data_IF_066563312867
#
_entry.id   IF_066563312867
#
_cell.length_a   1.000
_cell.length_b   1.000
_cell.length_c   1.000
_cell.angle_alpha   90.00
_cell.angle_beta   90.00
_cell.angle_gamma   90.00
#
_symmetry.space_group_name_H-M   'P 1'
#
loop_
_entity.id
_entity.type
_entity.pdbx_description
1 polymer ?
#
# COMPACT_ATOMS: atom_id res chain seq x y z
N UNK A 1 27.55 -11.68 18.24
CA UNK A 1 26.31 -11.09 18.92
C UNK A 1 26.06 -10.45 17.82
N UNK A 2 24.70 -10.46 17.01
CA UNK A 2 24.47 -9.79 15.76
C UNK A 2 24.26 -8.48 16.10
N UNK A 3 24.33 -7.15 15.27
CA UNK A 3 24.31 -5.83 15.13
C UNK A 3 22.81 -5.61 14.41
N UNK A 4 21.79 -5.64 15.02
CA UNK A 4 20.49 -5.15 13.56
C UNK A 4 20.22 -3.82 13.91
N UNK A 5 18.95 -3.32 12.39
CA UNK A 5 18.44 -2.18 12.32
C UNK A 5 17.38 -2.28 13.41
N UNK A 6 17.31 -1.62 14.44
CA UNK A 6 16.22 -1.34 15.24
C UNK A 6 15.07 -0.56 14.75
N UNK A 7 14.47 -1.00 14.67
CA UNK A 7 12.34 -0.70 14.53
C UNK A 7 12.68 1.20 15.16
N UNK A 8 12.83 2.26 14.45
CA UNK A 8 13.20 3.69 14.55
C UNK A 8 11.14 4.13 14.99
N UNK A 9 10.09 3.87 14.25
CA UNK A 9 8.85 3.91 14.93
C UNK A 9 7.91 2.98 14.76
N UNK A 10 7.16 3.07 15.20
CA UNK A 10 6.09 1.71 14.73
C UNK A 10 5.09 1.63 13.65
N UNK A 11 5.54 2.84 12.28
CA UNK A 11 4.97 2.69 11.11
C UNK A 11 6.12 3.08 9.79
N UNK A 12 6.98 3.04 10.19
CA UNK A 12 8.34 3.25 9.24
C UNK A 12 9.41 2.20 9.25
N UNK A 13 9.47 0.88 8.30
CA UNK A 13 10.13 -0.27 8.27
C UNK A 13 11.34 -0.27 7.86
N UNK A 14 11.61 1.15 7.29
CA UNK A 14 12.58 1.66 6.20
C UNK A 14 13.27 3.02 6.88
N UNK A 15 14.34 3.06 6.87
CA UNK A 15 15.71 4.20 7.01
C UNK A 15 16.57 4.32 6.27
N UNK A 16 17.24 5.49 6.42
CA UNK A 16 18.70 5.89 5.18
C UNK A 16 19.51 5.61 6.66
N UNK A 17 20.47 4.70 6.28
CA UNK A 17 21.63 4.73 6.59
C UNK A 17 22.90 5.89 6.61
N UNK A 18 22.17 6.93 7.25
CA UNK A 18 23.40 7.92 6.89
C UNK A 18 24.61 8.43 7.24
N UNK A 19 25.16 8.08 8.23
CA UNK A 19 26.19 7.62 8.67
C UNK A 19 27.16 6.21 8.87
N UNK A 20 27.90 5.83 9.11
CA UNK A 20 28.54 4.72 9.67
C UNK A 20 29.86 5.34 9.93
N UNK A 21 29.71 5.02 11.80
CA UNK A 21 30.80 5.07 12.22
C UNK A 21 32.05 4.23 12.83
N UNK A 22 31.92 3.38 12.27
CA UNK A 22 32.29 1.66 12.45
C UNK A 22 33.27 1.80 11.51
N UNK A 23 34.51 0.45 11.48
CA UNK A 23 35.42 -0.02 10.47
C UNK A 23 35.42 -1.65 10.52
N UNK A 24 35.59 -2.57 9.76
CA UNK A 24 35.68 -3.67 10.22
C UNK A 24 36.90 -3.97 11.29
N UNK A 25 36.65 -4.82 11.92
CA UNK A 25 37.89 -5.26 12.93
C UNK A 25 37.78 -4.12 14.19
N UNK A 26 37.42 -2.96 13.64
CA UNK A 26 37.63 -1.77 15.10
C UNK A 26 37.15 -2.52 16.58
N UNK A 27 37.63 -1.76 17.27
CA UNK A 27 36.76 -1.81 18.84
C UNK A 27 36.30 -0.87 19.09
N UNK A 28 34.76 -1.47 19.82
CA UNK A 28 34.06 -0.36 20.07
C UNK A 28 34.00 -0.67 21.75
N UNK A 29 33.38 0.33 22.31
CA UNK A 29 32.73 0.36 23.92
C UNK A 29 31.12 0.42 23.99
N UNK A 30 30.67 -0.23 24.83
CA UNK A 30 29.17 0.09 25.53
C UNK A 30 28.99 1.10 25.31
N UNK A 31 27.71 1.36 24.30
CA UNK A 31 27.29 2.86 24.19
C UNK A 31 27.61 3.50 22.73
N UNK A 32 28.74 3.18 22.49
CA UNK A 32 29.33 3.75 21.89
C UNK A 32 28.15 3.93 20.23
N UNK A 33 28.21 4.94 19.87
CA UNK A 33 28.19 5.33 18.40
C UNK A 33 28.67 4.66 17.22
N UNK A 34 27.60 3.63 16.59
CA UNK A 34 27.96 2.56 15.86
C UNK A 34 27.31 3.25 14.40
N UNK A 35 26.27 3.72 14.23
CA UNK A 35 25.55 4.91 12.77
C UNK A 35 24.95 5.71 13.35
N UNK A 36 24.10 6.31 12.44
CA UNK A 36 23.18 7.62 12.31
C UNK A 36 21.96 7.26 11.15
N UNK A 37 20.95 6.48 11.76
CA UNK A 37 19.88 6.28 10.96
C UNK A 37 18.66 7.43 11.58
N UNK A 38 18.74 7.30 9.17
CA UNK A 38 17.16 9.23 9.44
C UNK A 38 16.33 8.21 8.35
N UNK A 39 14.75 8.19 9.07
CA UNK A 39 13.43 8.26 8.51
C UNK A 39 13.13 9.68 8.13
N UNK A 40 11.53 9.60 7.26
CA UNK A 40 11.45 10.70 6.88
C UNK A 40 10.70 11.51 8.07
N UNK A 41 11.04 11.40 9.71
CA UNK A 41 10.68 12.34 10.62
C UNK A 41 11.40 11.98 11.49
N UNK A 42 12.60 11.44 11.87
CA UNK A 42 13.63 10.68 12.78
C UNK A 42 14.71 10.49 12.40
N UNK A 43 15.35 11.34 13.45
CA UNK A 43 16.99 11.14 13.23
C UNK A 43 17.37 10.21 13.98
N UNK A 44 17.55 8.63 14.40
CA UNK A 44 18.65 7.97 15.68
C UNK A 44 19.48 7.36 15.61
N UNK A 45 20.21 7.33 16.29
CA UNK A 45 21.79 6.94 16.71
C UNK A 45 21.54 5.07 17.01
N UNK A 46 22.46 4.38 16.23
CA UNK A 46 22.55 2.98 16.83
C UNK A 46 23.54 2.85 17.70
N UNK A 47 23.63 2.31 18.84
CA UNK A 47 24.32 2.34 19.89
C UNK A 47 24.66 0.90 19.78
N UNK A 48 26.35 0.73 20.39
CA UNK A 48 26.91 -0.94 20.59
C UNK A 48 26.58 -1.10 22.49
N UNK A 49 25.47 -2.39 21.89
CA UNK A 49 24.79 -2.74 23.32
C UNK A 49 26.25 -3.47 23.92
N UNK A 50 27.14 -4.03 23.94
CA UNK A 50 28.22 -4.05 24.88
C UNK A 50 30.02 -3.95 24.03
N UNK A 51 30.91 -3.73 24.53
CA UNK A 51 32.32 -3.80 24.02
C UNK A 51 32.48 -5.25 23.41
N UNK A 52 33.60 -4.58 22.44
CA UNK A 52 34.43 -5.87 21.60
C UNK A 52 34.20 -5.28 20.17
N UNK A 53 34.37 -6.51 19.59
CA UNK A 53 35.17 -5.93 17.90
C UNK A 53 34.35 -6.28 16.54
N UNK A 54 34.05 -5.48 15.79
CA UNK A 54 33.26 -5.05 14.66
C UNK A 54 33.76 -5.85 13.62
N UNK A 55 32.68 -7.16 12.91
CA UNK A 55 33.64 -8.13 12.42
C UNK A 55 31.64 -8.18 11.61
N UNK A 56 32.62 -9.04 10.21
CA UNK A 56 31.22 -9.20 8.99
C UNK A 56 30.74 -7.87 8.44
N UNK A 57 31.18 -6.55 8.58
CA UNK A 57 30.01 -5.05 7.92
C UNK A 57 29.74 -5.63 6.94
N UNK A 58 28.19 -5.33 6.63
CA UNK A 58 27.70 -5.74 5.56
C UNK A 58 26.90 -4.94 4.35
N UNK A 59 26.91 -3.47 5.19
CA UNK A 59 25.86 -1.75 5.53
C UNK A 59 26.94 -1.07 4.77
N UNK A 60 26.32 -0.08 3.80
CA UNK A 60 27.18 1.11 3.78
C UNK A 60 26.77 2.35 3.90
N UNK A 61 27.10 3.70 4.04
CA UNK A 61 26.38 4.69 4.01
C UNK A 61 26.07 5.22 2.97
N UNK A 62 24.84 5.76 2.89
CA UNK A 62 23.88 5.71 2.25
C UNK A 62 22.98 4.79 1.54
N UNK A 63 22.61 3.49 2.16
CA UNK A 63 22.15 2.74 2.07
C UNK A 63 20.85 3.25 2.03
N UNK A 64 19.68 2.82 1.95
CA UNK A 64 18.07 2.22 2.61
C UNK A 64 18.15 0.65 3.09
N UNK A 65 17.92 1.02 4.17
CA UNK A 65 18.04 -0.44 4.97
C UNK A 65 16.95 -0.69 6.04
N UNK A 66 16.59 -1.52 6.10
CA UNK A 66 15.24 -2.00 6.80
C UNK A 66 15.19 -2.78 8.04
N UNK A 67 14.19 -2.70 8.90
CA UNK A 67 14.05 -3.00 10.89
C UNK A 67 14.57 -4.54 10.48
N UNK A 68 15.41 -5.13 11.00
CA UNK A 68 16.07 -6.36 11.46
C UNK A 68 17.43 -6.75 10.80
N UNK A 69 17.75 -5.84 9.19
CA UNK A 69 18.50 -5.90 8.54
C UNK A 69 20.28 -5.78 9.13
N UNK A 70 21.28 -7.29 8.78
CA UNK A 70 22.18 -6.96 9.53
C UNK A 70 23.27 -6.38 9.64
N UNK A 71 23.70 -4.98 10.07
CA UNK A 71 24.79 -4.17 10.37
C UNK A 71 26.42 -5.26 10.15
N UNK A 72 26.22 -6.48 10.96
CA UNK A 72 27.34 -6.88 11.30
C UNK A 72 27.63 -7.75 12.25
N UNK A 73 28.17 -8.10 12.96
CA UNK A 73 28.17 -8.65 14.43
C UNK A 73 29.00 -8.19 15.25
N UNK A 74 29.15 -8.12 16.68
CA UNK A 74 29.76 -7.94 17.57
C UNK A 74 30.61 -9.26 18.40
N UNK A 75 31.93 -8.96 18.19
CA UNK A 75 32.45 -10.51 18.74
C UNK A 75 33.66 -9.45 20.05
N UNK A 76 33.85 -10.84 20.67
CA UNK A 76 34.81 -10.92 21.66
C UNK A 76 36.54 -10.32 21.07
N UNK A 77 36.83 -10.68 19.98
CA UNK A 77 38.08 -10.76 19.47
C UNK A 77 38.29 -10.45 17.97
N UNK A 78 39.10 -9.34 17.35
CA UNK A 78 39.22 -8.98 15.87
C UNK A 78 39.70 -10.33 15.31
N UNK A 79 39.85 -11.11 15.74
CA UNK A 79 40.30 -12.04 14.82
C UNK A 79 38.89 -13.59 14.95
N UNK A 80 37.88 -13.45 15.21
CA UNK A 80 36.80 -14.37 15.96
C UNK A 80 36.26 -14.47 14.31
N UNK A 81 36.37 -15.73 14.06
CA UNK A 81 35.46 -16.47 12.73
C UNK A 81 34.40 -16.23 12.91
N UNK A 82 33.55 -15.59 11.68
CA UNK A 82 32.45 -15.21 11.80
C UNK A 82 31.46 -16.32 11.95
N UNK A 83 30.26 -16.41 12.75
CA UNK A 83 28.82 -17.54 13.23
C UNK A 83 28.98 -17.88 11.97
N UNK A 84 29.10 -19.24 11.43
CA UNK A 84 28.51 -19.98 10.43
C UNK A 84 26.55 -19.70 10.39
N UNK A 85 26.31 -19.09 10.35
CA UNK A 85 24.79 -19.08 10.66
C UNK A 85 24.59 -18.40 9.13
N UNK A 86 24.18 -19.00 8.01
CA UNK A 86 23.32 -19.20 6.95
C UNK A 86 23.11 -17.93 6.33
N UNK A 87 23.92 -17.53 5.36
CA UNK A 87 23.91 -16.74 4.28
C UNK A 87 22.39 -16.79 4.06
N UNK A 88 21.67 -15.70 3.71
CA UNK A 88 20.37 -15.97 2.74
C UNK A 88 20.82 -16.80 1.63
N UNK A 89 21.28 -17.65 1.22
CA UNK A 89 21.50 -18.22 -0.20
C UNK A 89 20.46 -18.45 -0.90
N UNK A 90 20.38 -17.54 -1.80
CA UNK A 90 19.38 -18.13 -3.75
C UNK A 90 19.02 -19.67 -2.98
N UNK A 91 17.41 -19.32 -2.94
CA UNK A 91 16.74 -20.85 -3.33
C UNK A 91 17.27 -21.71 -3.23
N UNK A 92 17.47 -22.38 -1.71
CA UNK A 92 17.75 -23.53 -1.10
C UNK A 92 16.41 -24.57 -0.49
N UNK A 93 15.72 -25.37 -1.66
CA UNK A 93 14.98 -26.73 -0.97
C UNK A 93 15.18 -26.42 0.18
N UNK A 94 13.84 -26.01 0.90
CA UNK A 94 13.04 -26.66 2.14
C UNK A 94 12.34 -27.85 0.59
N UNK A 95 12.56 -28.87 1.22
CA UNK A 95 11.41 -29.76 1.45
C UNK A 95 10.21 -29.54 1.40
N UNK A 96 9.26 -29.15 0.73
CA UNK A 96 8.24 -28.93 1.12
C UNK A 96 7.38 -30.25 2.58
N UNK A 97 6.94 -30.06 3.71
CA UNK A 97 6.24 -30.30 4.35
C UNK A 97 5.06 -30.78 3.82
N UNK A 98 5.34 -32.15 3.40
CA UNK A 98 3.88 -32.80 2.73
C UNK A 98 2.93 -32.87 3.35
N UNK A 99 1.80 -33.13 3.46
CA UNK A 99 0.75 -33.68 4.16
C UNK A 99 0.70 -35.03 4.57
N UNK A 100 0.83 -35.30 5.83
CA UNK A 100 1.14 -37.13 6.14
C UNK A 100 0.25 -38.14 5.28
N UNK A 101 0.95 -38.64 4.99
CA UNK A 101 0.85 -39.94 4.31
C UNK A 101 0.55 -39.67 2.61
N UNK A 102 1.01 -38.39 2.08
CA UNK A 102 1.31 -37.90 0.80
C UNK A 102 2.40 -38.61 -0.17
N UNK A 103 2.23 -39.70 -0.94
CA UNK A 103 3.16 -39.65 -2.14
C UNK A 103 3.54 -39.12 -3.30
N UNK A 104 3.69 -38.53 -3.55
CA UNK A 104 4.21 -37.38 -4.79
C UNK A 104 5.38 -37.96 -5.87
N UNK A 105 5.42 -37.89 -6.93
CA UNK A 105 6.23 -37.97 -7.87
C UNK A 105 6.98 -36.56 -7.96
N UNK A 106 7.95 -36.20 -8.04
CA UNK A 106 9.18 -34.54 -8.03
C UNK A 106 8.17 -34.12 -9.45
N UNK A 107 7.64 -34.49 -10.84
CA UNK A 107 7.75 -33.88 -11.37
C UNK A 107 6.49 -33.22 -11.06
N UNK A 108 4.99 -34.34 -10.37
CA UNK A 108 4.13 -34.02 -10.03
C UNK A 108 4.09 -32.74 -9.13
N UNK A 109 5.24 -32.95 -8.05
CA UNK A 109 5.55 -32.04 -6.84
C UNK A 109 5.69 -30.73 -7.45
N UNK A 110 6.75 -30.52 -8.30
CA UNK A 110 7.19 -29.64 -8.94
C UNK A 110 5.77 -28.29 -9.90
N UNK A 111 5.27 -29.59 -10.49
CA UNK A 111 4.12 -29.29 -11.30
C UNK A 111 2.95 -28.35 -10.37
N UNK A 112 3.12 -29.01 -9.14
CA UNK A 112 1.51 -28.59 -7.92
C UNK A 112 2.20 -27.19 -7.59
N UNK A 113 3.17 -27.01 -7.04
CA UNK A 113 4.19 -26.17 -6.63
C UNK A 113 3.80 -24.59 -8.04
N UNK A 114 4.17 -25.32 -9.01
CA UNK A 114 4.27 -24.21 -9.82
C UNK A 114 3.13 -23.50 -10.64
N UNK A 115 1.61 -23.93 -10.04
CA UNK A 115 0.48 -23.90 -10.04
C UNK A 115 -0.49 -23.67 -8.81
N UNK A 116 0.76 -23.30 -7.40
CA UNK A 116 0.13 -22.95 -6.08
C UNK A 116 -1.26 -23.84 -5.74
N UNK A 117 -1.21 -25.51 -6.18
CA UNK A 117 -1.62 -26.54 -6.06
C UNK A 117 -1.99 -26.79 -4.25
N UNK A 118 -2.66 -26.52 -3.66
CA UNK A 118 -3.18 -27.31 -2.25
C UNK A 118 -2.58 -28.46 -2.42
N UNK A 119 -2.06 -29.20 -1.64
CA UNK A 119 -1.20 -30.76 -1.55
C UNK A 119 -1.97 -31.55 -0.81
N UNK A 120 -2.89 -30.91 0.43
CA UNK A 120 -4.07 -31.57 1.05
C UNK A 120 -5.05 -31.88 0.18
N UNK A 121 -5.33 -31.64 -1.18
CA UNK A 121 -6.63 -31.98 -2.38
C UNK A 121 -5.75 -33.35 -2.79
N UNK A 122 -4.86 -33.87 -2.66
CA UNK A 122 -4.14 -34.64 -3.45
C UNK A 122 -4.59 -36.06 -2.60
N UNK A 123 -4.99 -37.10 -3.61
CA UNK A 123 -5.03 -38.48 -2.71
C UNK A 123 -4.02 -39.21 -1.61
N UNK A 124 -4.27 -39.20 -0.46
CA UNK A 124 -3.17 -39.72 0.29
C UNK A 124 -3.34 -41.19 0.27
N UNK A 125 -2.20 -42.00 0.14
CA UNK A 125 -1.25 -43.57 -0.06
C UNK A 125 -1.07 -43.86 -1.33
N UNK A 126 -1.74 -43.86 -2.33
CA UNK A 126 -1.12 -43.95 -3.60
C UNK A 126 -0.34 -42.85 -4.29
N UNK A 127 0.83 -43.42 -5.11
CA UNK A 127 1.80 -42.18 -5.49
C UNK A 127 0.56 -41.54 -6.22
N UNK A 128 1.12 -40.25 -6.49
CA UNK A 128 0.58 -39.18 -7.18
C UNK A 128 1.59 -39.09 -8.22
N UNK A 129 1.01 -38.89 -9.38
CA UNK A 129 1.69 -39.08 -10.53
C UNK A 129 1.54 -37.31 -11.22
N UNK A 130 2.34 -36.69 -11.97
CA UNK A 130 2.05 -35.86 -12.67
C UNK A 130 0.85 -35.68 -13.40
N UNK A 131 0.23 -36.45 -14.40
CA UNK A 131 -0.85 -36.72 -15.15
C UNK A 131 -1.78 -36.87 -13.87
N UNK A 132 -2.03 -36.78 -12.75
CA UNK A 132 -2.90 -36.79 -12.03
C UNK A 132 -3.43 -35.50 -11.04
N UNK A 133 -1.92 -34.78 -11.26
CA UNK A 133 -2.36 -33.38 -10.86
C UNK A 133 -2.43 -32.90 -11.65
N UNK A 134 -2.37 -32.73 -13.30
CA UNK A 134 -3.09 -32.10 -14.50
C UNK A 134 -3.99 -32.26 -14.54
N UNK A 135 -4.59 -33.81 -14.15
CA UNK A 135 -5.83 -34.02 -14.22
C UNK A 135 -6.60 -32.96 -13.43
N UNK A 136 -6.25 -32.86 -12.13
CA UNK A 136 -6.39 -32.44 -11.41
C UNK A 136 -6.78 -31.04 -11.16
N UNK A 137 -6.32 -30.36 -11.41
CA UNK A 137 -5.67 -28.78 -11.88
C UNK A 137 -6.99 -28.66 -13.50
N UNK A 138 -7.29 -29.13 -14.46
CA UNK A 138 -8.10 -29.47 -15.24
C UNK A 138 -9.34 -29.44 -14.84
N UNK A 139 -9.52 -30.40 -14.23
CA UNK A 139 -10.24 -30.65 -13.40
C UNK A 139 -10.98 -29.21 -12.19
N UNK A 140 -10.45 -28.27 -11.25
CA UNK A 140 -10.57 -27.34 -10.55
C UNK A 140 -10.66 -25.99 -11.83
N UNK A 141 -9.84 -26.24 -13.50
CA UNK A 141 -9.89 -25.20 -13.81
C UNK A 141 -11.79 -25.35 -14.82
N UNK A 142 -11.37 -26.43 -15.02
CA UNK A 142 -13.66 -26.42 -15.25
C UNK A 142 -14.61 -26.59 -14.42
N UNK A 143 -14.09 -26.85 -13.25
CA UNK A 143 -15.15 -26.30 -12.37
C UNK A 143 -14.66 -25.09 -11.75
N UNK A 144 -14.33 -23.94 -12.90
CA UNK A 144 -14.36 -22.64 -12.53
C UNK A 144 -15.59 -22.34 -12.07
N UNK A 145 -15.62 -22.03 -10.58
CA UNK A 145 -16.96 -21.09 -9.86
C UNK A 145 -17.51 -20.47 -10.65
N UNK A 146 -18.75 -20.70 -10.68
CA UNK A 146 -19.40 -19.48 -11.56
C UNK A 146 -18.82 -18.05 -10.72
N UNK A 147 -18.45 -16.90 -11.75
CA UNK A 147 -18.44 -15.73 -11.10
C UNK A 147 -18.85 -15.18 -9.93
N UNK A 148 -18.26 -14.98 -8.76
CA UNK A 148 -18.77 -14.41 -7.79
C UNK A 148 -18.76 -12.73 -8.24
N UNK A 149 -20.01 -12.19 -8.45
CA UNK A 149 -19.82 -10.94 -8.80
C UNK A 149 -20.18 -10.05 -7.46
N UNK A 150 -20.91 -10.75 -6.46
CA UNK A 150 -21.62 -10.30 -5.09
C UNK A 150 -20.37 -10.17 -3.62
N UNK A 151 -19.62 -10.36 -3.81
CA UNK A 151 -18.31 -10.81 -3.29
C UNK A 151 -17.48 -9.88 -3.43
N UNK A 152 -16.66 -9.24 -2.74
CA UNK A 152 -15.60 -8.14 -2.61
C UNK A 152 -14.09 -8.66 -1.80
N UNK A 153 -13.03 -8.49 -1.92
CA UNK A 153 -11.99 -8.39 -1.66
C UNK A 153 -11.39 -7.56 -1.54
N UNK A 154 -10.61 -6.93 -0.21
CA UNK A 154 -9.98 -5.55 0.11
C UNK A 154 -8.63 -6.05 0.00
N UNK A 155 -7.47 -4.61 -1.01
CA UNK A 155 -6.62 -4.79 -0.83
C UNK A 155 -5.89 -3.59 -0.37
N UNK A 156 -5.61 -4.08 1.14
CA UNK A 156 -5.30 -3.32 1.94
C UNK A 156 -5.47 -3.60 3.70
N UNK A 157 -5.17 -3.61 4.48
CA UNK A 157 -5.76 -3.84 5.97
C UNK A 157 -5.41 -2.54 6.93
N UNK A 158 -4.90 -1.10 5.95
CA UNK A 158 -5.04 -0.02 7.14
C UNK A 158 -5.67 0.98 7.20
N UNK A 159 -6.00 2.00 7.84
CA UNK A 159 -7.09 2.71 8.45
C UNK A 159 -7.89 2.80 7.26
N UNK A 160 -7.68 3.20 5.62
CA UNK A 160 -8.38 3.20 5.12
C UNK A 160 -9.59 2.09 4.88
N UNK A 161 -8.94 0.60 4.44
CA UNK A 161 -9.63 -0.52 4.58
C UNK A 161 -10.89 -0.08 5.80
N UNK A 162 -10.59 -0.16 6.92
CA UNK A 162 -11.87 0.24 8.21
C UNK A 162 -12.98 0.95 7.51
N UNK A 163 -12.42 1.95 6.70
CA UNK A 163 -13.43 3.11 6.27
C UNK A 163 -14.50 2.60 5.29
N UNK A 164 -13.55 1.80 4.26
CA UNK A 164 -14.26 1.01 2.90
C UNK A 164 -14.95 -0.30 3.26
N UNK A 165 -14.69 -0.91 4.47
CA UNK A 165 -15.44 -1.94 5.13
C UNK A 165 -16.68 -1.58 5.90
N UNK A 166 -16.74 -0.51 6.63
CA UNK A 166 -17.86 0.29 7.24
C UNK A 166 -19.08 0.84 6.01
N UNK A 167 -18.07 1.75 4.76
CA UNK A 167 -18.71 1.70 3.65
C UNK A 167 -19.32 0.39 2.63
N UNK A 168 -18.79 -0.34 2.73
CA UNK A 168 -19.35 -1.43 1.73
C UNK A 168 -20.34 -2.46 2.90
N UNK A 169 -20.42 -2.32 4.08
CA UNK A 169 -21.49 -2.74 4.89
C UNK A 169 -22.49 -2.00 4.72
N UNK A 170 -22.48 -0.64 4.83
CA UNK A 170 -23.36 0.68 5.22
C UNK A 170 -24.31 0.63 3.44
N UNK A 171 -23.60 0.46 2.09
CA UNK A 171 -24.18 -0.19 0.82
C UNK A 171 -24.70 -1.12 0.55
N UNK A 172 -24.55 -2.63 1.80
CA UNK A 172 -25.34 -3.44 1.37
C UNK A 172 -25.12 -4.06 0.15
N UNK A 173 -25.07 -3.78 -1.11
CA UNK A 173 -24.50 -3.94 -2.33
C UNK A 173 -23.73 -5.99 -2.23
N UNK A 174 -22.24 -5.87 -1.42
CA UNK A 174 -21.38 -6.19 -1.74
C UNK A 174 -21.28 -7.35 -0.02
N UNK A 175 -20.84 -8.65 -0.44
CA UNK A 175 -20.26 -9.55 0.82
C UNK A 175 -18.96 -9.44 0.62
N UNK A 176 -18.13 -9.10 2.07
CA UNK A 176 -16.61 -8.74 2.38
C UNK A 176 -16.05 -9.99 2.54
N UNK A 177 -15.57 -10.74 1.19
CA UNK A 177 -14.85 -12.27 1.39
C UNK A 177 -13.53 -12.16 2.32
N UNK A 178 -12.68 -10.99 2.07
CA UNK A 178 -11.95 -11.20 3.09
C UNK A 178 -11.12 -9.68 2.63
N UNK A 179 -9.81 -9.50 3.50
CA UNK A 179 -8.36 -9.02 3.09
C UNK A 179 -7.07 -9.78 2.87
N UNK A 180 -6.28 -8.29 1.95
CA UNK A 180 -5.34 -8.66 1.26
C UNK A 180 -4.51 -7.88 1.88
N UNK A 181 -3.22 -8.26 2.74
CA UNK A 181 -2.31 -7.69 2.97
C UNK A 181 -1.11 -7.88 3.17
N UNK A 182 -0.31 -7.49 2.71
CA UNK A 182 1.64 -7.85 2.71
C UNK A 182 2.44 -8.16 3.61
N UNK A 183 1.80 -7.40 4.82
CA UNK A 183 2.81 -6.66 6.23
C UNK A 183 1.59 -7.46 7.15
N UNK A 184 0.19 -8.13 7.18
CA UNK A 184 -0.63 -8.81 7.96
C UNK A 184 -0.39 -9.84 8.01
N UNK A 185 -0.43 -11.24 8.72
CA UNK A 185 -0.62 -12.49 9.04
C UNK A 185 -1.95 -13.23 8.58
N UNK A 186 -2.21 -13.85 8.03
CA UNK A 186 -3.25 -14.53 7.67
C UNK A 186 -3.92 -15.09 9.18
N UNK A 187 -5.11 -15.06 8.71
CA UNK A 187 -6.30 -14.95 10.45
C UNK A 187 -6.17 -14.04 11.35
N UNK A 188 -5.37 -12.86 11.14
CA UNK A 188 -5.54 -11.79 11.64
C UNK A 188 -6.96 -10.89 11.34
N UNK A 189 -7.52 -10.13 12.16
CA UNK A 189 -9.23 -9.57 10.89
C UNK A 189 -8.70 -8.05 11.32
N UNK A 190 -9.75 -7.35 10.41
CA UNK A 190 -9.98 -5.98 10.49
C UNK A 190 -11.32 -5.75 10.71
N UNK A 191 -11.81 -5.38 11.25
CA UNK A 191 -13.31 -5.04 11.51
C UNK A 191 -13.84 -6.30 11.63
N UNK A 192 -13.56 -7.06 11.92
CA UNK A 192 -14.39 -8.33 12.11
C UNK A 192 -14.03 -9.62 10.61
N UNK A 193 -13.42 -8.85 9.80
CA UNK A 193 -13.36 -9.56 8.25
C UNK A 193 -11.75 -10.29 8.10
N UNK A 194 -11.51 -11.69 7.89
CA UNK A 194 -10.33 -11.99 7.96
C UNK A 194 -9.66 -11.44 6.90
N UNK A 195 -8.41 -11.68 7.41
CA UNK A 195 -6.98 -11.44 6.59
C UNK A 195 -6.68 -12.64 5.87
N UNK A 196 -6.67 -13.02 4.63
CA UNK A 196 -6.67 -13.98 3.56
C UNK A 196 -5.15 -14.15 3.97
N UNK A 197 -4.51 -13.34 3.92
CA UNK A 197 -2.97 -13.33 3.51
C UNK A 197 -2.13 -11.96 2.49
N UNK A 198 -1.55 -11.99 1.64
CA UNK A 198 -1.09 -11.27 0.97
C UNK A 198 -1.30 -11.14 -0.61
N UNK A 199 -0.60 -10.20 -1.17
CA UNK A 199 -1.23 -10.36 -2.91
C UNK A 199 -0.85 -11.61 -3.55
N UNK A 200 -0.36 -12.65 -3.26
CA UNK A 200 0.35 -14.26 -3.74
C UNK A 200 -0.88 -15.01 -3.42
N UNK A 201 -2.11 -14.52 -2.77
CA UNK A 201 -3.28 -15.35 -2.92
C UNK A 201 -4.47 -14.71 -4.05
N UNK A 202 -4.25 -13.91 -4.69
CA UNK A 202 -4.80 -13.37 -5.74
C UNK A 202 -5.08 -14.54 -6.93
N UNK A 203 -4.33 -15.13 -7.51
CA UNK A 203 -4.41 -16.15 -8.37
C UNK A 203 -5.39 -17.54 -8.04
N UNK A 204 -5.86 -17.70 -6.71
CA UNK A 204 -6.05 -18.57 -6.04
C UNK A 204 -7.15 -18.04 -5.99
N UNK A 205 -7.55 -16.84 -5.31
CA UNK A 205 -9.38 -16.48 -4.94
C UNK A 205 -10.05 -16.31 -6.20
N UNK A 206 -8.67 -15.81 -7.40
CA UNK A 206 -9.88 -15.52 -8.88
C UNK A 206 -10.48 -17.40 -9.46
N UNK A 207 -8.71 -18.17 -9.09
CA UNK A 207 -9.49 -19.63 -9.33
C UNK A 207 -11.16 -19.77 -8.47
N UNK A 208 -11.08 -19.47 -7.52
CA UNK A 208 -11.97 -19.57 -6.39
C UNK A 208 -13.69 -18.70 -6.84
N UNK A 209 -13.85 -18.35 -8.54
CA UNK A 209 -14.48 -17.52 -9.20
C UNK A 209 -14.69 -16.04 -8.21
N UNK A 210 -13.78 -15.33 -7.04
CA UNK A 210 -14.00 -14.50 -6.95
C UNK A 210 -13.30 -12.87 -8.19
N UNK A 211 -13.95 -12.64 -8.56
CA UNK A 211 -13.91 -11.34 -9.56
C UNK A 211 -13.17 -10.20 -8.81
N UNK A 212 -14.52 -9.39 -8.05
CA UNK A 212 -14.54 -7.88 -7.45
C UNK A 212 -13.23 -7.95 -6.17
N UNK A 213 -12.13 -6.38 -6.83
CA UNK A 213 -11.52 -6.31 -5.14
C UNK A 213 -11.30 -4.89 -5.08
N UNK A 214 -11.33 -4.30 -4.26
CA UNK A 214 -11.57 -3.09 -3.71
C UNK A 214 -9.74 -2.58 -3.12
N UNK A 215 -9.18 -1.34 -3.72
CA UNK A 215 -7.92 -1.35 -3.22
C UNK A 215 -8.38 -0.59 -2.07
N UNK A 216 -7.83 -0.65 -1.17
CA UNK A 216 -7.50 -0.32 0.16
C UNK A 216 -6.39 0.50 0.86
N UNK A 217 -5.68 0.71 -0.01
CA UNK A 217 -4.87 1.76 0.10
C UNK A 217 -4.98 3.32 -0.41
N UNK A 218 -4.80 3.51 0.94
CA UNK A 218 -5.23 5.42 0.86
C UNK A 218 -4.31 5.97 -0.14
N UNK A 219 -4.86 7.23 -0.08
CA UNK A 219 -4.44 8.23 -1.30
C UNK A 219 -3.26 9.50 -0.62
N UNK A 220 -2.92 9.78 1.03
CA UNK A 220 -2.19 10.64 1.52
C UNK A 220 -1.37 10.37 1.93
N UNK A 221 -0.73 8.63 1.64
CA UNK A 221 0.71 8.83 1.68
C UNK A 221 1.42 8.46 -0.08
N UNK A 222 2.18 7.78 -0.73
CA UNK A 222 3.14 7.58 -1.44
C UNK A 222 1.82 6.72 -2.44
N UNK A 223 1.30 7.78 -3.45
CA UNK A 223 0.66 7.22 -4.32
C UNK A 223 1.22 5.97 -5.09
N UNK A 224 2.56 5.68 -5.55
CA UNK A 224 2.84 4.53 -5.85
C UNK A 224 2.12 3.37 -5.51
N UNK A 225 2.14 3.04 -3.88
CA UNK A 225 1.66 2.07 -3.21
C UNK A 225 0.54 1.81 -3.45
N UNK A 226 -0.40 2.96 -3.64
CA UNK A 226 -1.77 2.65 -4.25
C UNK A 226 -1.72 2.19 -5.93
N UNK A 227 -0.91 2.60 -6.57
CA UNK A 227 -0.86 2.51 -8.07
C UNK A 227 -0.44 0.67 -8.35
N UNK A 228 0.35 0.25 -7.64
CA UNK A 228 1.19 -1.08 -7.76
C UNK A 228 -0.30 -2.03 -7.05
N UNK A 229 -0.85 -1.11 -6.34
CA UNK A 229 -1.99 -2.75 -6.13
C UNK A 229 -3.28 -2.26 -7.01
N UNK A 230 -3.85 -1.61 -7.86
CA UNK A 230 -4.20 -1.32 -9.08
C UNK A 230 -3.84 -2.30 -9.64
N UNK A 231 -2.53 -2.40 -10.59
CA UNK A 231 -2.00 -2.95 -10.90
C UNK A 231 -1.76 -4.47 -10.75
N UNK A 232 -1.67 -5.39 -9.80
CA UNK A 232 -1.71 -6.22 -9.30
C UNK A 232 -2.46 -7.05 -9.02
N UNK A 233 -3.73 -6.36 -8.85
CA UNK A 233 -5.33 -6.89 -8.80
C UNK A 233 -5.73 -7.07 -10.43
N UNK A 234 -5.44 -5.66 -11.85
CA UNK A 234 -5.60 -6.15 -12.96
C UNK A 234 -4.95 -7.27 -13.41
N UNK A 235 -3.79 -7.10 -12.93
CA UNK A 235 -2.72 -8.59 -13.74
C UNK A 235 -3.51 -10.17 -13.71
N UNK A 236 -3.99 -9.80 -11.70
CA UNK A 236 -4.51 -10.96 -11.91
C UNK A 236 -5.80 -10.95 -11.97
N UNK A 237 -6.84 -10.33 -13.13
CA UNK A 237 -8.22 -10.28 -13.61
C UNK A 237 -8.91 -9.99 -12.55
N UNK A 238 -8.46 -9.20 -11.81
CA UNK A 238 -9.36 -8.25 -11.02
C UNK A 238 -10.07 -7.08 -11.78
N UNK A 239 -12.00 -6.74 -11.57
CA UNK A 239 -12.41 -5.50 -11.88
C UNK A 239 -12.34 -4.83 -10.32
N UNK A 240 -12.07 -3.66 -10.31
CA UNK A 240 -12.77 -2.55 -9.28
C UNK A 240 -13.67 -2.23 -9.03
N UNK A 241 -14.47 -2.52 -8.24
CA UNK A 241 -16.19 -1.82 -8.03
C UNK A 241 -15.89 -0.48 -7.92
N UNK A 242 -16.89 -0.07 -8.20
CA UNK A 242 -17.10 1.61 -7.71
C UNK A 242 -18.18 1.11 -6.35
N UNK A 243 -17.69 2.04 -5.39
CA UNK A 243 -18.21 1.95 -4.40
C UNK A 243 -18.27 3.61 -3.40
N UNK A 244 -20.12 3.37 -3.11
CA UNK A 244 -20.64 4.78 -2.74
C UNK A 244 -21.44 4.53 -1.63
N UNK A 245 -21.09 5.28 -0.59
CA UNK A 245 -22.03 4.96 0.92
C UNK A 245 -23.30 5.72 0.81
N UNK A 246 -24.13 5.00 0.98
CA UNK A 246 -25.87 6.02 1.25
C UNK A 246 -26.05 7.05 1.31
N UNK A 247 -25.13 7.73 2.26
CA UNK A 247 -25.23 9.29 2.56
C UNK A 247 -24.04 9.87 1.44
N UNK A 248 -24.24 9.38 0.80
CA UNK A 248 -23.39 10.58 -0.17
C UNK A 248 -24.67 10.31 -1.71
N UNK A 249 -24.22 11.85 -1.77
CA UNK A 249 -25.24 12.41 -3.21
C UNK A 249 -24.44 12.03 -4.31
N UNK A 250 -24.88 11.59 -5.58
CA UNK A 250 -24.29 11.48 -6.68
C UNK A 250 -25.13 11.90 -8.15
N UNK A 251 -25.52 13.01 -8.35
CA UNK A 251 -26.34 13.30 -9.27
C UNK A 251 -26.19 13.05 -10.90
N UNK A 252 -27.65 12.39 -11.03
CA UNK A 252 -27.90 11.56 -12.23
C UNK A 252 -27.17 11.50 -13.78
N UNK A 253 -26.66 12.84 -13.54
CA UNK A 253 -26.04 13.22 -14.25
C UNK A 253 -24.40 13.03 -14.60
N UNK A 254 -24.04 12.53 -13.21
CA UNK A 254 -22.93 12.45 -12.99
C UNK A 254 -22.26 11.23 -13.30
N UNK A 255 -21.26 11.14 -13.76
CA UNK A 255 -20.21 9.75 -14.28
C UNK A 255 -19.22 9.38 -13.30
N UNK A 256 -19.43 8.85 -12.21
CA UNK A 256 -18.35 8.20 -11.37
C UNK A 256 -17.57 6.64 -12.31
N UNK A 257 -16.27 6.86 -12.37
CA UNK A 257 -15.68 5.58 -13.37
C UNK A 257 -15.79 4.32 -12.47
N UNK A 258 -14.46 2.98 -12.71
CA UNK A 258 -14.72 1.75 -12.18
C UNK A 258 -13.24 2.45 -11.15
N UNK A 259 -13.40 1.87 -9.14
CA UNK A 259 -12.85 1.82 -9.16
C UNK A 259 -12.59 2.96 -7.63
N UNK A 260 -13.99 3.94 -8.01
CA UNK A 260 -14.16 4.78 -7.91
C UNK A 260 -14.60 4.65 -6.04
N UNK A 261 -14.59 5.07 -5.43
CA UNK A 261 -14.67 5.36 -3.77
C UNK A 261 -15.09 6.75 -3.18
N UNK A 262 -16.48 7.04 -3.08
CA UNK A 262 -17.75 8.19 -2.49
C UNK A 262 -18.15 7.91 -0.91
N UNK A 263 -17.07 8.62 -0.30
CA UNK A 263 -17.63 8.49 0.79
C UNK A 263 -18.57 9.00 1.48
N UNK A 264 -18.86 8.83 3.11
CA UNK A 264 -20.24 9.48 3.76
C UNK A 264 -20.26 10.89 3.05
N UNK A 265 -21.73 11.75 3.07
CA UNK A 265 -21.59 12.88 2.50
C UNK A 265 -20.67 13.52 1.80
N UNK A 266 -20.16 12.97 1.11
CA UNK A 266 -19.99 13.25 -0.50
C UNK A 266 -20.62 13.44 -1.13
N UNK A 267 -20.45 15.04 -1.81
CA UNK A 267 -21.19 15.59 -3.38
C UNK A 267 -20.34 15.21 -4.68
N UNK A 268 -21.17 14.75 -5.30
CA UNK A 268 -20.89 14.40 -6.89
C UNK A 268 -21.75 15.19 -7.77
N UNK A 269 -22.00 16.52 -8.27
CA UNK A 269 -22.48 17.39 -8.63
C UNK A 269 -22.89 17.32 -10.04
N UNK A 270 -23.77 17.59 -10.88
CA UNK A 270 -24.90 17.42 -12.37
C UNK A 270 -22.99 17.67 -13.68
N UNK A 271 -23.21 16.88 -14.29
CA UNK A 271 -22.28 16.43 -15.25
C UNK A 271 -20.81 16.77 -14.81
N UNK A 272 -20.89 16.37 -13.76
CA UNK A 272 -19.38 15.51 -13.00
C UNK A 272 -18.61 14.79 -13.49
N UNK A 273 -17.42 14.33 -13.99
CA UNK A 273 -16.69 13.08 -14.44
C UNK A 273 -15.87 12.18 -13.57
N UNK A 274 -15.78 11.92 -13.31
CA UNK A 274 -14.78 10.93 -12.00
C UNK A 274 -14.33 10.29 -12.86
N UNK A 275 -13.13 10.07 -13.04
CA UNK A 275 -11.67 8.74 -13.80
C UNK A 275 -11.65 7.42 -12.66
N UNK A 276 -11.06 7.04 -13.09
CA UNK A 276 -11.07 5.51 -12.58
C UNK A 276 -10.16 5.69 -11.62
N UNK A 277 -10.15 5.06 -10.04
CA UNK A 277 -9.65 4.69 -9.28
C UNK A 277 -9.72 5.99 -8.05
N UNK A 278 -10.49 6.93 -8.76
CA UNK A 278 -10.70 8.54 -8.01
C UNK A 278 -11.35 7.97 -6.64
N UNK A 279 -10.41 8.46 -5.43
CA UNK A 279 -11.37 8.62 -4.01
C UNK A 279 -11.94 10.33 -3.99
N UNK A 280 -13.32 10.18 -3.00
CA UNK A 280 -13.93 11.30 -2.80
C UNK A 280 -14.61 10.80 -1.44
N UNK A 281 -13.53 11.82 -0.43
CA UNK A 281 -13.64 11.27 1.04
C UNK A 281 -14.99 12.23 1.53
N UNK A 282 -15.17 11.97 2.43
CA UNK A 282 -16.12 12.32 3.98
C UNK A 282 -16.41 13.30 3.82
N UNK A 283 -17.55 14.06 3.23
CA UNK A 283 -18.47 15.36 3.23
C UNK A 283 -17.73 16.29 2.44
N UNK A 284 -16.67 15.57 1.49
CA UNK A 284 -16.39 16.53 0.30
C UNK A 284 -17.14 16.74 -1.26
N UNK A 285 -16.77 18.14 -1.49
CA UNK A 285 -17.71 18.70 -2.79
C UNK A 285 -16.70 18.77 -3.76
N UNK A 286 -17.49 17.81 -4.95
CA UNK A 286 -17.21 17.93 -6.24
C UNK A 286 -18.75 18.51 -7.33
N UNK A 287 -18.73 20.20 -7.15
CA UNK A 287 -19.58 20.69 -8.16
C UNK A 287 -19.97 19.93 -9.65
N UNK A 288 -21.16 20.88 -9.96
CA UNK A 288 -21.19 20.65 -11.29
C UNK A 288 -19.84 20.56 -12.35
N UNK A 289 -20.25 20.22 -13.29
CA UNK A 289 -19.36 20.53 -14.55
C UNK A 289 -17.49 20.09 -13.88
N UNK A 290 -17.69 19.12 -12.66
CA UNK A 290 -16.05 19.03 -12.32
C UNK A 290 -15.57 17.81 -12.87
N UNK A 291 -14.20 17.85 -13.08
CA UNK A 291 -13.34 16.86 -14.03
C UNK A 291 -12.58 16.28 -13.33
N UNK A 292 -12.17 14.74 -12.77
CA UNK A 292 -11.18 14.41 -11.89
C UNK A 292 -10.60 13.05 -12.53
N UNK A 293 -9.10 13.49 -12.85
CA UNK A 293 -8.59 12.26 -13.66
C UNK A 293 -8.27 11.32 -13.00
N UNK A 294 -8.10 10.18 -13.22
CA UNK A 294 -7.37 9.13 -13.18
C UNK A 294 -6.36 8.86 -11.51
N UNK A 295 -7.12 8.08 -10.31
CA UNK A 295 -6.32 8.15 -9.10
C UNK A 295 -6.53 9.15 -8.34
N UNK A 296 -6.75 10.66 -8.71
CA UNK A 296 -7.16 11.66 -7.74
C UNK A 296 -7.82 10.90 -6.58
N UNK A 297 -7.28 12.39 -5.38
CA UNK A 297 -7.67 11.80 -3.69
C UNK A 297 -8.10 13.33 -3.42
N UNK A 298 -9.45 13.25 -3.11
CA UNK A 298 -10.14 14.50 -2.80
C UNK A 298 -10.39 14.21 -1.52
N UNK A 299 -9.55 14.57 -0.78
CA UNK A 299 -9.40 14.59 1.40
C UNK A 299 -10.60 14.93 2.01
N UNK A 300 -11.30 14.40 3.36
CA UNK A 300 -12.47 15.03 3.66
C UNK A 300 -12.47 16.39 3.83
N UNK A 301 -13.60 16.90 3.47
CA UNK A 301 -14.05 18.39 3.35
C UNK A 301 -13.63 19.57 2.08
N UNK A 302 -13.25 18.62 1.27
CA UNK A 302 -12.36 19.35 0.33
C UNK A 302 -14.07 20.01 -0.51
N UNK A 303 -13.62 21.26 -0.55
CA UNK A 303 -15.06 21.54 -1.29
C UNK A 303 -14.23 22.79 -3.09
N UNK A 304 -14.45 21.88 -4.05
CA UNK A 304 -14.32 22.27 -5.85
C UNK A 304 -15.26 22.57 -5.92
N UNK A 305 -15.42 24.11 -6.60
CA UNK A 305 -16.32 24.93 -7.41
C UNK A 305 -16.47 24.16 -8.73
N UNK A 306 -17.81 24.96 -9.15
CA UNK A 306 -17.91 24.02 -10.40
C UNK A 306 -16.73 24.16 -11.66
N UNK A 307 -16.91 23.31 -12.65
CA UNK A 307 -15.78 23.24 -13.57
C UNK A 307 -14.34 23.51 -13.44
N UNK A 308 -14.09 22.82 -12.23
CA UNK A 308 -12.97 22.47 -11.51
C UNK A 308 -12.26 21.01 -12.64
N UNK A 309 -11.35 21.72 -13.24
CA UNK A 309 -10.79 20.41 -13.49
C UNK A 309 -8.96 19.98 -12.56
N UNK A 310 -8.81 18.73 -12.37
CA UNK A 310 -7.64 17.95 -11.72
C UNK A 310 -7.59 16.95 -12.22
N UNK A 311 -6.29 17.07 -12.66
CA UNK A 311 -4.96 15.97 -13.84
C UNK A 311 -4.98 14.79 -12.86
N UNK A 312 -4.50 13.40 -13.33
CA UNK A 312 -4.30 12.52 -12.72
C UNK A 312 -3.02 12.67 -11.46
N UNK A 313 -3.44 11.82 -10.66
CA UNK A 313 -2.82 11.11 -9.64
C UNK A 313 -2.27 12.08 -8.41
N UNK A 314 -3.17 13.28 -8.66
CA UNK A 314 -3.61 14.64 -7.75
C UNK A 314 -4.12 14.31 -6.55
N UNK A 315 -3.57 14.92 -5.13
CA UNK A 315 -3.93 14.82 -4.06
C UNK A 315 -4.58 16.56 -3.84
N UNK A 316 -5.65 16.49 -3.13
CA UNK A 316 -6.87 17.68 -2.57
C UNK A 316 -6.70 17.38 -1.33
N UNK A 317 -5.81 17.84 -0.40
CA UNK A 317 -6.06 18.00 0.92
C UNK A 317 -7.14 18.57 1.78
N UNK A 318 -7.19 17.95 3.15
CA UNK A 318 -8.35 18.07 3.73
C UNK A 318 -8.49 19.99 4.17
N UNK A 319 -9.92 19.97 3.92
CA UNK A 319 -10.80 21.33 3.39
C UNK A 319 -10.03 22.43 2.86
N UNK A 320 -9.62 21.71 1.89
CA UNK A 320 -9.04 22.53 0.64
C UNK A 320 -10.73 23.32 0.17
N UNK A 321 -9.98 24.94 -0.70
CA UNK A 321 -10.91 25.17 -1.07
C UNK A 321 -10.67 25.52 -2.70
N UNK A 322 -11.34 25.39 -3.47
CA UNK A 322 -11.24 25.55 -4.77
C UNK A 322 -11.89 26.60 -5.80
N UNK A 323 -11.77 27.38 -6.33
CA UNK A 323 -12.62 28.57 -6.96
C UNK A 323 -12.76 28.46 -8.53
N UNK A 324 -14.11 28.55 -8.60
CA UNK A 324 -14.50 28.10 -10.29
C UNK A 324 -13.76 28.33 -11.39
N UNK A 325 -13.51 27.48 -12.47
CA UNK A 325 -13.20 26.86 -13.49
C UNK A 325 -11.67 26.67 -13.34
N UNK A 326 -10.85 26.62 -12.42
CA UNK A 326 -9.68 26.07 -11.79
C UNK A 326 -9.39 24.96 -12.04
N UNK A 327 -7.94 25.21 -12.86
CA UNK A 327 -6.90 23.89 -13.35
C UNK A 327 -5.98 23.46 -12.27
N UNK A 328 -6.16 21.84 -12.04
CA UNK A 328 -5.04 21.94 -11.74
C UNK A 328 -3.95 20.54 -12.28
N UNK A 329 -3.25 20.87 -12.72
CA UNK A 329 -2.43 19.58 -13.41
C UNK A 329 -2.27 18.41 -13.00
N UNK A 330 -1.21 17.59 -13.09
CA UNK A 330 -1.09 15.68 -12.86
C UNK A 330 -0.42 16.11 -11.52
N UNK A 331 -0.26 15.21 -10.80
CA UNK A 331 0.20 14.90 -9.77
C UNK A 331 1.05 16.11 -8.84
N UNK A 332 0.22 16.81 -8.77
CA UNK A 332 -0.21 18.26 -7.77
C UNK A 332 -0.49 18.32 -6.50
N UNK A 333 0.06 18.32 -5.70
CA UNK A 333 -0.23 18.29 -3.94
C UNK A 333 -0.36 19.48 -3.05
N UNK A 334 -1.83 19.42 -3.09
CA UNK A 334 -2.16 20.57 -2.06
C UNK A 334 -2.03 20.21 -0.26
N UNK A 335 -2.02 21.37 -0.09
CA UNK A 335 -1.75 20.84 1.60
C UNK A 335 -2.79 21.26 1.95
N UNK A 336 -3.00 20.91 3.41
CA UNK A 336 -4.93 21.10 4.05
C UNK A 336 -4.91 22.48 4.74
N UNK A 337 -6.61 22.91 3.86
CA UNK A 337 -6.69 23.63 4.49
C UNK A 337 -6.40 25.11 3.45
N UNK A 338 -5.92 24.52 2.08
CA UNK A 338 -5.17 25.51 1.25
C UNK A 338 -6.46 26.14 0.53
N UNK A 339 -6.49 27.70 0.14
CA UNK A 339 -7.17 27.94 -1.04
C UNK A 339 -6.77 28.28 -2.08
N UNK A 340 -7.32 27.92 -3.58
CA UNK A 340 -7.11 27.95 -4.92
C UNK A 340 -7.65 28.40 -5.64
N UNK A 341 -7.26 30.06 -6.41
CA UNK A 341 -7.76 30.80 -7.12
C UNK A 341 -7.46 30.95 -8.16
N UNK A 342 -6.01 30.02 -8.53
CA UNK A 342 -6.08 29.97 -10.29
C UNK A 342 -5.44 28.60 -10.38
N UNK A 343 -5.17 28.23 -11.78
CA UNK A 343 -5.09 27.26 -12.21
C UNK A 343 -3.06 26.64 -11.21
N UNK A 344 -3.07 25.62 -11.04
CA UNK A 344 -1.82 24.96 -10.92
C UNK A 344 -0.98 23.83 -11.82
N UNK A 345 0.10 24.40 -12.02
CA UNK A 345 0.99 23.44 -13.24
C UNK A 345 0.33 21.63 -12.34
N UNK A 346 1.73 21.03 -13.39
CA UNK A 346 1.83 19.66 -13.35
C UNK A 346 3.16 19.60 -12.01
N UNK A 347 2.74 18.74 -11.20
CA UNK A 347 3.91 18.89 -9.99
C UNK A 347 3.87 19.77 -9.14
N UNK A 348 2.93 20.51 -9.21
CA UNK A 348 2.74 21.85 -8.37
C UNK A 348 2.53 21.74 -6.41
N UNK A 349 3.11 22.32 -5.94
CA UNK A 349 2.84 21.88 -4.23
C UNK A 349 2.52 23.18 -3.83
N UNK A 350 1.20 23.14 -3.54
CA UNK A 350 0.93 24.39 -2.17
C UNK A 350 0.57 23.31 -0.82
N UNK A 351 1.48 24.48 0.13
CA UNK A 351 1.69 24.38 1.55
C UNK A 351 0.22 24.32 2.33
N UNK A 352 0.22 23.72 3.47
CA UNK A 352 -0.96 24.02 4.47
C UNK A 352 -1.38 25.47 4.53
N UNK A 353 -2.53 25.57 4.12
CA UNK A 353 -3.27 26.90 4.91
C UNK A 353 -2.85 28.00 3.81
N UNK A 354 -2.02 27.76 2.66
CA UNK A 354 -1.62 28.77 1.66
C UNK A 354 -3.03 29.18 1.09
N UNK A 355 -2.66 30.31 0.59
CA UNK A 355 -3.54 30.49 -1.16
C UNK A 355 -2.14 30.91 -1.66
N UNK A 356 -3.09 29.97 -3.00
CA UNK A 356 -2.29 30.30 -4.37
C UNK A 356 -3.31 30.82 -5.10
N UNK A 357 -2.59 31.67 -6.32
CA UNK A 357 -1.07 32.07 -6.02
C UNK A 357 -0.43 32.91 -5.03
N UNK A 358 0.31 32.63 -4.58
CA UNK A 358 0.89 33.47 -3.46
C UNK A 358 1.40 34.87 -3.75
N UNK A 359 0.81 35.60 -3.02
CA UNK A 359 0.95 36.70 -3.13
C UNK A 359 2.41 37.62 -3.23
N UNK A 360 2.74 38.44 -4.31
CA UNK A 360 4.22 39.23 -4.08
C UNK A 360 4.43 39.33 -2.68
N UNK A 361 5.79 39.01 -2.39
CA UNK A 361 6.58 39.66 -1.35
C UNK A 361 6.48 41.59 -0.78
N UNK A 362 6.32 41.80 -1.94
CA UNK A 362 6.31 43.28 -1.49
C UNK A 362 4.28 43.71 -1.45
N UNK A 363 3.40 43.03 -1.60
CA UNK A 363 2.02 43.32 -1.55
C UNK A 363 1.79 42.88 0.13
N UNK A 364 2.60 42.20 0.77
CA UNK A 364 2.64 41.79 2.41
C UNK A 364 2.78 42.24 3.13
N UNK A 365 3.67 43.73 2.89
CA UNK A 365 3.95 44.98 3.62
C UNK A 365 3.07 46.29 3.38
N UNK A 366 2.72 46.12 2.38
CA UNK A 366 1.29 46.99 2.47
C UNK A 366 -0.13 47.34 2.97
N UNK A 367 -0.43 45.82 3.73
CA UNK A 367 -1.78 45.79 4.39
C UNK A 367 -1.71 45.79 6.12
N UNK A 368 -0.46 46.06 6.00
CA UNK A 368 -0.53 46.20 8.01
C UNK A 368 -0.96 47.32 8.71
N UNK A 369 -1.05 48.74 7.84
CA UNK A 369 -1.29 49.99 8.20
C UNK A 369 -2.80 50.68 7.72
N UNK A 370 -3.70 49.81 7.79
CA UNK A 370 -4.92 49.79 8.08
C UNK A 370 -5.52 49.75 9.62
N UNK A 371 -5.46 50.56 10.29
CA UNK A 371 -6.23 49.84 11.51
C UNK A 371 -7.37 50.64 11.89
#
# INVERSE_FOLDING_TARGET
>A
MPILIPLLNANESECLLAALYIKEGQAVQAGQILASLESTKTSSDLLAERSGFIIGLRLQTGQTVHTGDLLGYLAESAGDALPVSASPAASANTSPILPPGLRISKPALALAQSQGLDLSLLPQGPLVTERQVASLLENLQSRAAQPDLHSVILYGGGGHAKALIDLIRAQGKYRLAGVLDDQMAPGDTVLGVPVLGGGGMLPSLYRQGLRLAVNAVGGIGSITSRLKVYEKLAAAGFTCPTVVHPTAWVEASAHVGEGGQIFAQAYVGSDARVAYGVIINTGAVASHDVVLGDYVNISPGALLAGMVQVGPRTLVGMGVTINLNVRLGADVRIGNGATIKSDVPDGGLVRAGGIWPERPADERSASSHVS
#
